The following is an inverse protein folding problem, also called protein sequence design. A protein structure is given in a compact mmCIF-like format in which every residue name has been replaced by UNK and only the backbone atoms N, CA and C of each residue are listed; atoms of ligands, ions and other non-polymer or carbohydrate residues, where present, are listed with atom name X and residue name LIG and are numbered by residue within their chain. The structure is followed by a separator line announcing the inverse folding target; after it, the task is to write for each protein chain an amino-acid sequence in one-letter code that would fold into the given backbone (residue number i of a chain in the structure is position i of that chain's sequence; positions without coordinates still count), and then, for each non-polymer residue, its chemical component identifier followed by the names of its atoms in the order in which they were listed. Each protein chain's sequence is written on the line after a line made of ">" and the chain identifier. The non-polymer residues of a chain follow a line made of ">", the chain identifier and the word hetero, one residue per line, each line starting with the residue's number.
data_IF_619538940183
#
_entry.id   IF_619538940183
#
_cell.length_a   1.000
_cell.length_b   1.000
_cell.length_c   1.000
_cell.angle_alpha   90.00
_cell.angle_beta   90.00
_cell.angle_gamma   90.00
#
_symmetry.space_group_name_H-M   'P 1'
#
loop_
_entity.id
_entity.type
_entity.pdbx_description
1 polymer ?
#
# COMPACT_ATOMS: atom_id res chain seq x y z
N UNK A 1 22.93 8.29 -36.77
CA UNK A 1 24.59 8.60 -37.66
C UNK A 1 25.19 9.60 -36.91
N UNK A 2 26.32 9.24 -35.87
CA UNK A 2 27.30 10.30 -35.18
C UNK A 2 28.44 10.11 -36.45
N UNK A 3 28.71 11.30 -36.89
CA UNK A 3 29.95 11.63 -37.26
C UNK A 3 31.07 12.03 -36.38
N UNK A 4 32.00 11.41 -36.32
CA UNK A 4 33.46 11.58 -35.72
C UNK A 4 34.73 11.52 -37.08
N UNK A 5 34.73 13.33 -36.93
CA UNK A 5 35.77 13.91 -37.65
C UNK A 5 37.01 13.25 -36.83
N UNK A 6 38.23 12.62 -37.91
CA UNK A 6 39.56 12.13 -37.55
C UNK A 6 40.54 13.55 -37.47
N UNK A 7 41.42 13.91 -36.29
CA UNK A 7 42.24 14.87 -36.42
C UNK A 7 43.94 14.18 -36.74
N UNK A 8 44.10 15.35 -38.05
CA UNK A 8 45.69 14.57 -38.61
C UNK A 8 46.43 15.15 -37.84
N UNK A 9 47.32 14.20 -37.23
CA UNK A 9 49.23 15.02 -36.81
C UNK A 9 50.03 14.51 -37.66
N UNK A 10 50.67 15.28 -38.12
CA UNK A 10 51.33 15.73 -39.50
C UNK A 10 52.99 15.07 -38.66
N UNK A 11 53.20 13.33 -39.12
CA UNK A 11 54.59 13.19 -38.28
C UNK A 11 54.83 12.13 -39.56
N UNK A 12 56.24 12.32 -40.14
CA UNK A 12 56.68 11.48 -41.12
C UNK A 12 57.10 10.52 -40.31
N UNK A 13 56.51 9.06 -40.61
CA UNK A 13 56.88 7.99 -40.61
C UNK A 13 55.47 7.29 -41.85
N UNK A 14 55.98 6.45 -42.43
CA UNK A 14 55.88 5.51 -43.46
C UNK A 14 55.12 4.78 -42.68
N UNK A 15 54.15 4.57 -42.09
CA UNK A 15 53.15 3.68 -41.39
C UNK A 15 51.29 4.11 -41.87
N UNK A 16 51.00 3.05 -42.88
CA UNK A 16 49.66 3.15 -43.19
C UNK A 16 48.76 3.17 -42.03
N UNK A 17 47.94 4.04 -41.87
CA UNK A 17 47.23 4.21 -40.60
C UNK A 17 46.00 2.96 -40.90
N UNK A 18 46.02 1.25 -40.04
CA UNK A 18 44.80 0.53 -40.29
C UNK A 18 43.70 1.51 -39.39
N UNK A 19 42.66 1.49 -40.60
CA UNK A 19 41.51 1.30 -40.17
C UNK A 19 40.32 0.46 -39.92
N UNK A 20 40.36 -0.28 -38.79
CA UNK A 20 39.07 -1.36 -38.50
C UNK A 20 37.80 -0.94 -38.12
N UNK A 21 36.80 -1.27 -38.68
CA UNK A 21 35.68 -1.36 -38.09
C UNK A 21 35.23 -2.60 -37.69
N UNK A 22 34.64 -2.53 -36.99
CA UNK A 22 33.44 -3.95 -35.81
C UNK A 22 32.45 -3.32 -35.96
N UNK A 23 31.99 -4.70 -36.87
CA UNK A 23 30.10 -4.59 -36.82
C UNK A 23 29.77 -5.62 -35.18
N UNK A 24 28.60 -5.26 -34.86
CA UNK A 24 28.08 -6.48 -33.84
C UNK A 24 26.91 -6.65 -34.46
N UNK A 25 26.51 -8.00 -34.98
CA UNK A 25 25.17 -8.74 -34.85
C UNK A 25 24.78 -8.81 -33.42
N UNK A 26 23.55 -8.90 -33.09
CA UNK A 26 22.75 -8.82 -31.98
C UNK A 26 21.78 -10.05 -32.69
N UNK A 27 21.41 -11.14 -32.45
CA UNK A 27 19.95 -12.16 -32.42
C UNK A 27 18.77 -11.57 -31.59
N UNK A 28 17.84 -10.98 -31.74
CA UNK A 28 17.19 -9.99 -30.97
C UNK A 28 15.56 -10.98 -30.73
N UNK A 29 15.48 -12.29 -31.35
CA UNK A 29 14.81 -13.43 -31.14
C UNK A 29 14.75 -14.18 -29.28
N UNK A 30 16.00 -13.98 -28.78
CA UNK A 30 16.22 -14.61 -27.65
C UNK A 30 16.54 -13.52 -26.43
N UNK A 31 16.53 -12.11 -27.19
CA UNK A 31 16.61 -11.28 -26.27
C UNK A 31 15.29 -10.51 -25.38
N UNK A 32 15.11 -10.36 -24.47
CA UNK A 32 13.94 -10.25 -23.34
C UNK A 32 14.55 -8.25 -22.83
N UNK A 33 13.49 -7.26 -23.14
CA UNK A 33 13.96 -6.03 -22.79
C UNK A 33 13.25 -6.33 -21.44
N UNK A 34 13.91 -5.55 -20.54
CA UNK A 34 13.56 -4.91 -18.96
C UNK A 34 13.42 -3.84 -19.00
N UNK A 35 12.09 -3.38 -18.98
CA UNK A 35 11.68 -1.60 -18.66
C UNK A 35 11.65 -1.36 -17.23
N UNK A 36 11.94 -2.28 -16.00
CA UNK A 36 11.39 -2.01 -15.02
C UNK A 36 12.65 -1.43 -14.64
N UNK A 37 12.33 -0.92 -13.28
CA UNK A 37 13.57 -0.31 -12.29
C UNK A 37 14.43 -1.47 -11.70
N UNK A 38 15.64 -0.75 -11.49
CA UNK A 38 16.53 -2.10 -10.54
C UNK A 38 15.97 -1.95 -9.20
N UNK A 39 15.52 -3.37 -9.04
CA UNK A 39 15.93 -3.95 -7.85
C UNK A 39 17.19 -3.72 -7.09
N UNK A 40 17.35 -2.98 -5.58
CA UNK A 40 18.26 -2.87 -5.39
C UNK A 40 18.71 -4.18 -4.32
N UNK A 41 17.49 -5.32 -4.08
CA UNK A 41 17.85 -6.58 -3.81
C UNK A 41 18.36 -7.64 -4.33
N UNK A 42 18.35 -7.91 -5.98
CA UNK A 42 18.51 -9.01 -6.75
C UNK A 42 19.77 -8.50 -7.89
N UNK A 43 20.90 -8.18 -7.04
CA UNK A 43 22.28 -8.21 -7.80
C UNK A 43 22.35 -9.81 -8.11
N UNK A 44 21.86 -10.50 -9.09
CA UNK A 44 21.72 -11.67 -9.44
C UNK A 44 23.56 -11.38 -10.67
N UNK A 45 24.37 -12.07 -9.89
CA UNK A 45 25.42 -11.16 -10.44
C UNK A 45 26.49 -12.29 -11.67
N UNK A 46 25.29 -13.17 -12.17
CA UNK A 46 25.69 -13.69 -13.49
C UNK A 46 24.89 -13.84 -14.86
N UNK A 47 24.21 -12.04 -14.68
CA UNK A 47 23.56 -12.07 -15.85
C UNK A 47 24.23 -10.47 -16.36
N UNK A 48 25.00 -9.92 -16.20
CA UNK A 48 25.66 -8.40 -16.98
C UNK A 48 24.97 -8.24 -17.88
N UNK A 49 23.52 -8.66 -18.18
CA UNK A 49 23.38 -7.91 -19.94
C UNK A 49 22.86 -6.56 -19.37
N UNK A 50 23.42 -6.12 -20.67
CA UNK A 50 23.42 -4.06 -20.90
C UNK A 50 21.96 -3.96 -20.79
N UNK A 51 21.26 -3.39 -19.64
CA UNK A 51 19.86 -3.60 -19.51
C UNK A 51 19.66 -1.80 -19.45
N UNK A 52 19.89 -1.57 -20.69
CA UNK A 52 19.37 -0.01 -21.36
C UNK A 52 18.08 0.13 -20.90
N UNK A 53 17.26 -0.15 -20.85
CA UNK A 53 16.20 0.33 -21.30
C UNK A 53 15.24 0.05 -19.61
N UNK A 54 15.83 0.18 -18.27
CA UNK A 54 15.18 0.66 -17.08
C UNK A 54 14.51 1.30 -16.79
N UNK A 55 13.87 1.52 -16.37
CA UNK A 55 13.32 3.34 -15.86
C UNK A 55 12.68 3.35 -16.70
N UNK A 56 12.17 3.23 -18.25
CA UNK A 56 11.20 3.55 -19.27
C UNK A 56 9.72 3.33 -19.15
N UNK A 57 9.69 2.48 -18.00
CA UNK A 57 7.77 1.68 -17.43
C UNK A 57 7.42 3.25 -17.68
N UNK A 58 5.69 2.65 -17.88
CA UNK A 58 5.07 3.92 -17.69
C UNK A 58 4.49 3.62 -16.79
N UNK A 59 4.33 2.61 -15.57
CA UNK A 59 3.48 2.43 -14.34
C UNK A 59 3.06 3.63 -13.63
N UNK A 60 1.99 3.79 -12.88
CA UNK A 60 1.91 4.87 -12.47
C UNK A 60 2.51 4.55 -10.85
N UNK A 61 2.29 5.82 -10.00
CA UNK A 61 3.25 5.88 -9.00
C UNK A 61 2.34 4.88 -8.04
N UNK A 62 1.17 3.99 -8.10
CA UNK A 62 0.01 2.99 -7.10
C UNK A 62 0.88 2.29 -7.28
N UNK A 63 1.71 1.85 -8.55
CA UNK A 63 2.27 0.18 -8.64
C UNK A 63 3.35 0.26 -9.06
N UNK A 64 3.47 -0.99 -8.91
CA UNK A 64 5.49 -1.45 -8.96
C UNK A 64 5.51 -1.90 -10.37
N UNK A 65 6.48 -2.08 -11.52
CA UNK A 65 6.87 -2.95 -12.46
C UNK A 65 7.69 -4.39 -12.34
N UNK A 66 6.91 -5.01 -13.18
CA UNK A 66 7.55 -6.21 -13.19
C UNK A 66 7.36 -7.09 -14.88
N UNK A 67 8.82 -7.46 -14.78
CA UNK A 67 8.68 -7.81 -16.49
C UNK A 67 8.55 -9.21 -16.88
N UNK A 68 8.11 -9.23 -18.08
CA UNK A 68 7.74 -10.23 -18.48
C UNK A 68 8.61 -11.26 -19.21
N UNK A 69 9.20 -12.30 -18.71
CA UNK A 69 10.40 -13.31 -19.62
C UNK A 69 9.61 -13.83 -20.85
N UNK A 70 10.46 -13.94 -21.92
CA UNK A 70 10.18 -15.04 -23.13
C UNK A 70 9.27 -14.05 -23.93
N UNK A 71 9.13 -13.17 -24.15
CA UNK A 71 8.52 -11.85 -25.22
C UNK A 71 9.29 -11.57 -26.43
N UNK A 72 10.83 -11.83 -26.25
CA UNK A 72 11.85 -11.40 -27.37
C UNK A 72 11.86 -9.59 -26.97
N UNK A 73 12.22 -9.20 -28.04
CA UNK A 73 12.80 -7.56 -28.32
C UNK A 73 11.74 -6.74 -28.68
N UNK A 74 10.77 -6.89 -27.61
CA UNK A 74 9.21 -5.78 -27.99
C UNK A 74 9.44 -5.06 -26.62
N UNK A 75 8.54 -3.48 -26.71
CA UNK A 75 8.45 -3.25 -25.38
C UNK A 75 7.45 -3.24 -25.34
N UNK A 76 6.35 -2.93 -24.14
CA UNK A 76 5.48 -3.04 -23.25
C UNK A 76 5.74 -4.46 -22.72
N UNK A 77 6.87 -5.56 -22.43
CA UNK A 77 6.22 -6.84 -21.86
C UNK A 77 6.74 -6.82 -20.51
N UNK A 78 5.93 -6.01 -19.83
CA UNK A 78 5.98 -6.04 -18.35
C UNK A 78 4.24 -5.78 -17.65
N UNK A 79 4.40 -5.74 -16.72
CA UNK A 79 2.80 -5.90 -16.04
C UNK A 79 3.55 -4.87 -14.49
N UNK A 80 2.34 -3.78 -14.28
CA UNK A 80 1.98 -2.76 -13.40
C UNK A 80 1.12 -3.50 -12.40
N UNK A 81 1.56 -4.30 -10.92
CA UNK A 81 1.51 -4.66 -10.23
C UNK A 81 0.62 -4.01 -9.07
N UNK A 82 -0.49 -3.49 -8.34
CA UNK A 82 -0.42 -2.67 -7.34
C UNK A 82 0.56 -3.06 -6.28
N UNK A 83 0.83 -2.05 -5.47
CA UNK A 83 1.39 -1.93 -4.60
C UNK A 83 0.87 -1.70 -2.62
N UNK A 84 1.40 -2.38 -2.19
CA UNK A 84 0.71 -2.48 -1.10
C UNK A 84 0.11 -1.14 -0.49
N UNK A 85 -0.97 -1.37 0.18
CA UNK A 85 -2.14 -0.67 0.22
C UNK A 85 -2.92 -0.30 -0.88
N UNK A 86 -2.50 -0.92 -1.67
CA UNK A 86 -3.34 -0.72 -2.82
C UNK A 86 -4.06 -1.59 -3.72
N UNK A 87 -5.00 -1.66 -3.84
CA UNK A 87 -5.94 -3.21 -4.93
C UNK A 87 -6.26 -2.16 -5.87
N UNK A 88 -6.61 -3.38 -6.77
CA UNK A 88 -6.94 -3.52 -8.37
C UNK A 88 -8.43 -2.78 -8.39
N UNK A 89 -8.83 -2.30 -9.59
CA UNK A 89 -10.65 -1.54 -9.48
C UNK A 89 -10.99 -3.21 -9.44
N UNK A 90 -11.02 -3.67 -10.37
CA UNK A 90 -12.02 -4.91 -11.38
C UNK A 90 -11.38 -5.84 -10.08
N UNK A 91 -11.81 -6.61 -9.10
CA UNK A 91 -11.81 -6.94 -8.38
C UNK A 91 -12.30 -8.76 -8.74
N UNK A 92 -13.12 -8.83 -9.74
CA UNK A 92 -13.06 -10.00 -10.51
C UNK A 92 -12.55 -10.73 -11.04
N UNK A 93 -11.24 -9.37 -11.79
CA UNK A 93 -10.30 -10.10 -12.68
C UNK A 93 -9.14 -10.85 -12.25
N UNK A 94 -9.28 -11.66 -13.14
CA UNK A 94 -8.38 -13.29 -13.36
C UNK A 94 -6.74 -12.50 -12.97
N UNK A 95 -6.49 -12.04 -13.78
CA UNK A 95 -4.86 -10.96 -13.53
C UNK A 95 -4.77 -9.60 -12.91
N UNK A 96 -5.02 -9.03 -11.82
CA UNK A 96 -5.37 -7.94 -11.01
C UNK A 96 -3.32 -7.51 -11.41
N UNK A 97 -2.91 -6.91 -12.35
CA UNK A 97 -2.15 -6.14 -13.17
C UNK A 97 -2.99 -5.61 -14.64
N UNK A 98 -2.18 -4.33 -14.33
CA UNK A 98 -2.34 -3.92 -15.68
C UNK A 98 -1.03 -4.10 -16.59
N UNK A 99 -1.61 -4.24 -17.68
CA UNK A 99 -0.34 -4.88 -19.05
C UNK A 99 -0.43 -3.45 -19.73
N UNK A 100 1.64 -3.54 -19.59
CA UNK A 100 2.43 -2.50 -20.12
C UNK A 100 2.25 -2.06 -22.10
N UNK A 101 1.94 -3.32 -21.92
CA UNK A 101 1.65 -2.89 -23.75
C UNK A 101 0.32 -2.34 -24.16
N UNK A 102 -0.99 -2.24 -23.67
CA UNK A 102 -1.66 -1.19 -22.97
C UNK A 102 -2.00 0.11 -22.59
N UNK A 103 -0.86 0.45 -21.71
CA UNK A 103 -0.61 1.74 -20.84
C UNK A 103 0.37 2.49 -22.13
N UNK A 104 1.57 1.40 -22.80
CA UNK A 104 2.13 2.37 -23.76
C UNK A 104 1.05 2.80 -25.39
N UNK A 105 0.35 2.16 -25.19
CA UNK A 105 -0.48 2.21 -26.51
C UNK A 105 -1.21 3.47 -25.82
N UNK A 106 -2.06 3.56 -24.66
CA UNK A 106 -2.70 4.56 -24.56
C UNK A 106 -1.70 5.68 -24.31
N UNK A 107 -0.68 5.59 -24.14
CA UNK A 107 0.54 6.80 -23.51
C UNK A 107 0.62 7.25 -24.88
N UNK A 108 0.22 6.55 -26.20
CA UNK A 108 0.71 6.74 -27.05
C UNK A 108 -0.15 7.38 -28.17
N UNK A 109 -1.49 7.19 -27.45
CA UNK A 109 -2.58 7.92 -28.21
C UNK A 109 -3.07 8.94 -27.51
N UNK A 110 -2.66 9.27 -26.38
CA UNK A 110 -3.16 10.58 -25.72
C UNK A 110 -2.42 11.82 -26.16
N UNK A 111 -2.08 12.47 -27.41
CA UNK A 111 -1.22 13.45 -27.92
C UNK A 111 -2.20 13.65 -28.22
N UNK A 112 -3.67 13.53 -27.91
CA UNK A 112 -4.78 14.10 -28.27
C UNK A 112 -5.66 14.48 -27.78
N UNK A 113 -5.66 15.61 -26.21
CA UNK A 113 -7.18 16.04 -26.05
C UNK A 113 -8.33 15.19 -25.65
N UNK A 114 -8.37 15.51 -23.95
CA UNK A 114 -9.54 15.41 -23.01
C UNK A 114 -9.04 14.10 -22.29
N UNK A 115 -8.50 14.41 -21.22
CA UNK A 115 -8.21 13.39 -19.84
C UNK A 115 -9.36 14.19 -18.82
N UNK A 116 -10.60 13.52 -19.36
CA UNK A 116 -11.27 13.78 -17.82
C UNK A 116 -11.80 13.66 -16.58
N UNK A 117 -10.82 12.18 -16.50
CA UNK A 117 -10.46 11.50 -15.53
C UNK A 117 -8.81 11.01 -14.92
N UNK A 118 -7.93 11.52 -14.75
CA UNK A 118 -6.40 11.38 -14.10
C UNK A 118 -6.43 9.78 -13.83
N UNK A 119 -7.10 8.87 -13.40
CA UNK A 119 -7.57 7.98 -12.97
C UNK A 119 -7.55 6.58 -13.27
N UNK A 120 -7.08 6.97 -15.03
CA UNK A 120 -7.20 5.08 -15.42
C UNK A 120 -5.79 4.65 -15.54
N UNK A 121 -5.58 3.04 -15.30
CA UNK A 121 -4.38 2.36 -14.83
C UNK A 121 -3.81 3.22 -12.91
N UNK A 122 -4.73 3.57 -12.90
CA UNK A 122 -3.72 3.76 -10.81
C UNK A 122 -5.07 2.46 -10.00
N UNK A 123 -4.04 2.39 -8.81
CA UNK A 123 -4.91 1.13 -7.79
C UNK A 123 -5.31 2.35 -7.12
N UNK A 124 -6.49 1.78 -6.14
CA UNK A 124 -7.04 2.23 -5.69
C UNK A 124 -7.10 1.99 -4.05
N UNK A 125 -6.86 3.17 -2.92
CA UNK A 125 -5.75 3.10 -1.97
C UNK A 125 -6.67 1.71 -0.68
N UNK A 126 -6.30 0.74 -0.02
CA UNK A 126 -7.08 0.19 0.94
C UNK A 126 -7.75 0.97 2.12
N UNK A 127 -8.41 0.28 2.97
CA UNK A 127 -8.81 0.93 4.21
C UNK A 127 -7.80 0.87 5.22
N UNK A 128 -7.78 1.86 6.03
CA UNK A 128 -6.95 2.81 6.87
C UNK A 128 -6.43 1.69 7.92
N UNK A 129 -5.54 1.14 8.11
CA UNK A 129 -4.53 0.53 8.83
C UNK A 129 -4.38 -0.94 8.42
N UNK A 130 -4.59 -1.17 7.07
CA UNK A 130 -4.17 -2.06 6.02
C UNK A 130 -3.42 -2.12 5.64
N UNK A 131 -2.24 -2.88 5.46
CA UNK A 131 -1.02 -3.73 4.82
C UNK A 131 -1.39 -3.93 3.30
N UNK A 132 -2.40 -5.29 2.99
CA UNK A 132 -2.73 -5.66 1.86
C UNK A 132 -4.53 -5.69 1.76
N UNK A 133 -4.67 -5.24 0.84
CA UNK A 133 -6.70 -5.48 1.12
C UNK A 133 -6.88 -5.62 -0.24
N UNK A 134 -7.85 -6.95 -0.85
CA UNK A 134 -8.31 -7.22 -2.13
C UNK A 134 -9.52 -6.46 -2.70
N UNK A 135 -10.29 -5.74 -1.88
CA UNK A 135 -11.02 -4.80 -1.50
C UNK A 135 -11.41 -3.56 -0.74
N UNK A 136 -12.11 -3.15 -1.19
CA UNK A 136 -12.49 -1.66 -0.24
C UNK A 136 -12.81 -1.58 1.23
N UNK A 137 -13.31 -3.19 1.46
CA UNK A 137 -13.61 -3.57 3.09
C UNK A 137 -12.57 -3.36 3.70
N UNK A 138 -12.61 -2.94 5.01
CA UNK A 138 -12.04 -2.42 6.23
C UNK A 138 -11.52 -3.74 6.98
N UNK A 139 -10.41 -4.38 7.45
CA UNK A 139 -9.91 -5.57 7.79
C UNK A 139 -9.91 -5.03 8.89
N UNK A 140 -9.46 -3.51 9.68
CA UNK A 140 -10.16 -3.57 10.99
C UNK A 140 -11.45 -3.11 11.17
N UNK A 141 -11.90 -3.30 12.95
CA UNK A 141 -13.29 -2.67 13.02
C UNK A 141 -12.73 -1.30 13.24
N UNK A 142 -13.73 -1.06 12.08
CA UNK A 142 -13.88 0.59 11.78
C UNK A 142 -14.76 0.78 12.68
N UNK A 143 -14.35 1.91 13.94
CA UNK A 143 -14.82 2.28 15.55
C UNK A 143 -16.10 3.40 14.62
N UNK A 144 -17.08 3.27 14.18
CA UNK A 144 -18.04 4.32 14.00
C UNK A 144 -18.17 5.06 15.01
N UNK A 145 -18.51 6.14 14.92
CA UNK A 145 -18.78 7.43 15.57
C UNK A 145 -19.92 7.22 16.16
N UNK A 146 -20.73 6.29 16.03
CA UNK A 146 -21.74 5.90 16.25
C UNK A 146 -21.95 4.87 17.29
N UNK A 147 -21.27 3.54 17.27
CA UNK A 147 -20.57 2.47 18.02
C UNK A 147 -20.03 3.31 19.30
N UNK A 148 -19.62 4.19 19.60
CA UNK A 148 -18.86 5.19 20.60
C UNK A 148 -20.10 6.14 21.42
N UNK A 149 -20.70 6.70 20.46
CA UNK A 149 -21.97 7.21 20.99
C UNK A 149 -22.96 6.44 21.79
N UNK A 150 -23.10 5.33 21.22
CA UNK A 150 -23.96 4.05 21.97
C UNK A 150 -23.84 4.01 22.99
N UNK A 151 -22.67 3.27 23.04
CA UNK A 151 -21.33 2.70 24.65
C UNK A 151 -21.35 3.77 25.34
N UNK A 152 -21.13 5.17 25.18
CA UNK A 152 -20.80 5.96 26.42
C UNK A 152 -22.52 6.46 26.50
N UNK A 153 -23.33 6.85 25.77
CA UNK A 153 -25.13 6.44 26.63
C UNK A 153 -25.38 5.51 27.39
N UNK A 154 -25.21 4.52 26.82
CA UNK A 154 -25.42 3.21 27.74
C UNK A 154 -24.66 3.63 29.01
N UNK A 155 -23.02 3.69 29.16
CA UNK A 155 -22.36 3.91 30.69
C UNK A 155 -23.15 4.95 31.36
N UNK A 156 -23.68 6.58 30.61
CA UNK A 156 -24.06 7.40 31.32
C UNK A 156 -25.73 6.78 31.88
N UNK A 157 -26.73 6.22 31.20
CA UNK A 157 -27.69 5.61 31.74
C UNK A 157 -27.15 4.67 32.99
N UNK A 158 -26.32 3.59 32.60
CA UNK A 158 -26.27 3.00 33.90
C UNK A 158 -25.64 3.86 35.39
N UNK A 159 -24.78 4.86 35.01
CA UNK A 159 -24.48 5.82 35.99
C UNK A 159 -25.13 6.38 36.95
N UNK A 160 -26.46 7.27 36.12
CA UNK A 160 -27.82 7.64 36.36
C UNK A 160 -28.38 6.79 37.19
N UNK A 161 -28.95 5.36 36.66
CA UNK A 161 -29.56 4.63 37.56
C UNK A 161 -29.31 4.25 39.09
N UNK A 162 -27.95 4.02 38.71
CA UNK A 162 -27.13 3.89 39.97
C UNK A 162 -27.38 4.78 41.14
N UNK A 163 -26.88 5.96 40.83
CA UNK A 163 -27.19 7.30 41.19
C UNK A 163 -28.56 7.72 41.94
N UNK A 164 -29.85 7.09 41.45
CA UNK A 164 -31.16 7.26 41.48
C UNK A 164 -31.01 6.36 42.69
N UNK A 165 -30.73 4.89 42.63
CA UNK A 165 -30.82 3.97 43.69
C UNK A 165 -30.05 4.04 45.21
N UNK A 166 -29.16 4.50 44.57
CA UNK A 166 -27.85 4.82 46.18
C UNK A 166 -28.87 6.75 46.76
N UNK A 167 -29.70 7.11 46.11
CA UNK A 167 -30.34 8.28 46.65
C UNK A 167 -31.43 7.90 47.37
N UNK A 168 -32.69 7.08 46.77
CA UNK A 168 -33.08 5.92 47.15
C UNK A 168 -32.91 5.58 48.11
N UNK A 169 -32.19 4.54 48.11
CA UNK A 169 -31.56 3.77 49.49
C UNK A 169 -30.92 4.75 50.59
N UNK A 170 -30.45 5.33 50.60
CA UNK A 170 -29.99 6.58 51.34
C UNK A 170 -31.70 7.69 52.08
N UNK A 171 -32.67 7.32 51.12
CA UNK A 171 -33.57 8.80 52.04
C UNK A 171 -34.22 6.90 52.56
N UNK A 172 -34.37 6.13 51.97
CA UNK A 172 -34.80 5.09 52.92
C UNK A 172 -34.17 4.29 54.08
N UNK A 173 -32.70 4.78 53.91
CA UNK A 173 -31.80 4.21 55.50
C UNK A 173 -32.45 5.10 56.40
N UNK A 174 -32.79 6.53 56.23
CA UNK A 174 -33.12 7.60 57.15
C UNK A 174 -34.27 7.15 57.64
N UNK A 175 -35.33 6.07 56.71
CA UNK A 175 -36.47 5.72 57.54
C UNK A 175 -36.51 4.39 57.89
N UNK A 176 -35.39 3.45 57.67
CA UNK A 176 -35.31 2.50 58.20
C UNK A 176 -34.11 2.27 59.19
N UNK A 177 -33.62 2.46 59.93
CA UNK A 177 -32.39 2.81 60.57
C UNK A 177 -32.14 1.14 61.02
N UNK A 178 -31.72 0.09 60.76
CA UNK A 178 -31.80 -1.45 61.30
C UNK A 178 -31.23 -2.10 59.91
N UNK A 179 -30.73 -2.36 58.71
CA UNK A 179 -29.77 -3.64 58.14
C UNK A 179 -28.22 -3.10 57.53
N UNK A 180 -27.18 -3.54 57.86
CA UNK A 180 -26.38 -2.72 57.33
C UNK A 180 -25.17 -3.96 55.97
N UNK A 181 -26.01 -5.20 55.93
CA UNK A 181 -24.96 -6.26 55.54
C UNK A 181 -25.44 -6.08 53.60
N UNK A 182 -26.48 -5.84 53.39
CA UNK A 182 -27.08 -6.08 51.92
C UNK A 182 -26.05 -4.75 50.87
N UNK A 183 -25.72 -3.87 51.70
CA UNK A 183 -24.96 -2.14 50.98
C UNK A 183 -23.76 -2.79 50.71
N UNK A 184 -23.35 -3.36 51.37
CA UNK A 184 -21.46 -3.72 51.54
C UNK A 184 -21.12 -4.19 50.27
N UNK A 185 -22.09 -5.13 49.54
CA UNK A 185 -21.83 -6.22 48.82
C UNK A 185 -22.38 -5.66 47.51
N UNK A 186 -22.99 -4.58 47.73
CA UNK A 186 -23.53 -4.03 46.08
C UNK A 186 -22.62 -2.65 46.52
N UNK A 187 -21.95 -2.09 47.21
CA UNK A 187 -21.05 -0.88 46.84
C UNK A 187 -19.46 -2.16 46.20
N UNK A 188 -18.82 -2.86 47.15
CA UNK A 188 -18.09 -3.80 46.59
C UNK A 188 -17.93 -4.14 45.02
N UNK A 189 -19.30 -4.46 44.75
CA UNK A 189 -19.65 -5.18 43.13
C UNK A 189 -19.61 -3.89 42.22
N UNK A 190 -20.09 -2.58 42.63
CA UNK A 190 -19.86 -1.74 42.08
C UNK A 190 -18.85 -0.73 41.56
N UNK A 191 -17.57 -1.24 42.79
CA UNK A 191 -16.16 -0.39 42.73
C UNK A 191 -15.37 -0.88 41.84
N UNK A 192 -15.71 -2.52 41.46
CA UNK A 192 -14.53 -3.73 40.94
C UNK A 192 -15.11 -3.58 39.41
N UNK A 193 -16.73 -3.72 39.16
CA UNK A 193 -17.30 -3.41 37.98
C UNK A 193 -16.74 -2.06 36.77
N UNK A 194 -16.77 -1.28 37.08
CA UNK A 194 -16.57 -0.05 36.34
C UNK A 194 -15.04 0.67 36.31
N UNK A 195 -14.01 -0.03 36.99
CA UNK A 195 -12.51 0.18 36.67
C UNK A 195 -11.93 -0.96 36.13
N UNK A 196 -12.92 -2.20 35.94
CA UNK A 196 -12.22 -2.83 34.64
C UNK A 196 -13.06 -2.87 33.47
N UNK A 197 -14.43 -2.06 33.26
CA UNK A 197 -14.83 -2.29 32.02
C UNK A 197 -14.02 -0.79 31.63
N UNK A 198 -13.12 0.31 32.50
CA UNK A 198 -13.25 1.53 32.16
C UNK A 198 -11.62 1.06 31.70
N UNK A 199 -10.44 -0.39 31.83
CA UNK A 199 -9.19 -0.96 31.78
C UNK A 199 -9.60 -1.29 29.95
N UNK A 200 -10.51 -2.07 30.22
CA UNK A 200 -11.38 -2.28 28.54
C UNK A 200 -11.58 -1.14 27.35
N UNK A 201 -12.32 -0.01 28.27
CA UNK A 201 -12.48 1.13 27.83
C UNK A 201 -11.16 1.74 26.77
N UNK A 202 -10.35 1.85 27.75
CA UNK A 202 -8.93 2.80 27.32
C UNK A 202 -8.36 1.68 27.53
N UNK A 203 -8.06 0.42 26.92
CA UNK A 203 -7.29 -0.86 26.46
C UNK A 203 -6.35 0.12 25.13
N UNK A 204 -4.48 -0.08 25.72
CA UNK A 204 -3.93 0.40 25.00
C UNK A 204 -3.98 0.84 23.83
N UNK A 205 -4.03 2.20 23.19
CA UNK A 205 -3.67 2.69 22.18
C UNK A 205 -2.20 2.30 21.73
N UNK A 206 -2.21 1.31 21.52
CA UNK A 206 -0.39 1.20 20.85
C UNK A 206 0.76 1.43 21.85
N UNK A 207 1.22 0.41 23.11
CA UNK A 207 2.71 -0.18 22.95
C UNK A 207 2.87 -0.83 21.74
N UNK A 208 4.04 -0.50 20.60
CA UNK A 208 4.81 -1.00 19.94
C UNK A 208 5.00 -2.40 20.00
N UNK A 209 4.84 -3.00 19.04
CA UNK A 209 5.51 -4.61 18.80
C UNK A 209 5.68 -5.08 17.64
N UNK A 210 5.87 -4.12 17.23
CA UNK A 210 6.93 -4.77 15.61
C UNK A 210 8.53 -4.82 16.12
N UNK A 211 9.04 -6.07 16.33
CA UNK A 211 10.60 -6.66 15.89
C UNK A 211 10.27 -6.64 14.67
#
# INVERSE_FOLDING_TARGET
>A
MFSVSPILSSARTCAVPCVGVATIDIDMTDLDINQCDQDSATDDKNQKKLDIFRGTHLCPETTKCEQIIGKGFTTGAYLCVCLPRYYFPDTNAEIKAFSGKDLETYFRSETSTENPEGNLYRCIPCARGCETCVDGSPCLYQSSDSLKLTMMALILLNVTIVCCLSVATFVYRKKLNESSDIHNNLRIAHADLLPCAMELYYGRPGSKMFD
#
